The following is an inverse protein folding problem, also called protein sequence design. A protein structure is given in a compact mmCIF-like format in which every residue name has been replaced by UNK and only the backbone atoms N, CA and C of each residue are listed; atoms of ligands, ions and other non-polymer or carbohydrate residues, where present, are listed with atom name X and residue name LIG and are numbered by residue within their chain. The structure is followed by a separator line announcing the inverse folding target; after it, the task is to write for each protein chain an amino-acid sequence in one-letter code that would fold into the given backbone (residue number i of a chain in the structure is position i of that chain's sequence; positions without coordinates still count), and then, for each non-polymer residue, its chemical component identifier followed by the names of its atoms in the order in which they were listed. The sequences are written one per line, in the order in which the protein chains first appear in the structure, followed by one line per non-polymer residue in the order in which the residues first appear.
data_IF_842666760450
#
_entry.id   IF_842666760450
#
_cell.length_a   1.000
_cell.length_b   1.000
_cell.length_c   1.000
_cell.angle_alpha   90.00
_cell.angle_beta   90.00
_cell.angle_gamma   90.00
#
_symmetry.space_group_name_H-M   'P 1'
#
loop_
_entity.id
_entity.type
_entity.pdbx_description
1 polymer ?
#
# COMPACT_ATOMS: atom_id res chain seq x y z
N UNK A 1 -13.67 0.55 -12.82
CA UNK A 1 -13.43 1.32 -11.84
C UNK A 1 -11.30 1.56 -12.40
N UNK A 2 -11.14 2.78 -12.33
CA UNK A 2 -9.89 3.30 -12.85
C UNK A 2 -8.84 3.09 -11.52
N UNK A 3 -7.20 2.65 -11.49
CA UNK A 3 -5.76 2.41 -10.30
C UNK A 3 -6.43 4.00 -9.37
N UNK A 4 -6.66 4.84 -10.17
CA UNK A 4 -6.08 6.21 -9.71
C UNK A 4 -7.37 6.58 -9.05
N UNK A 5 -8.43 6.05 -9.14
CA UNK A 5 -9.73 6.20 -8.19
C UNK A 5 -9.62 5.54 -6.57
N UNK A 6 -9.01 4.28 -6.93
CA UNK A 6 -8.08 3.18 -5.87
C UNK A 6 -7.21 4.10 -4.69
N UNK A 7 -6.45 4.57 -5.64
CA UNK A 7 -5.37 5.48 -5.09
C UNK A 7 -5.75 6.32 -4.47
N UNK A 8 -6.88 7.10 -4.83
CA UNK A 8 -7.32 8.91 -3.86
C UNK A 8 -8.20 8.37 -2.94
N UNK A 9 -8.47 7.07 -3.22
CA UNK A 9 -9.82 6.83 -1.73
C UNK A 9 -8.66 6.14 -0.39
N UNK A 10 -7.48 5.29 -1.32
CA UNK A 10 -6.40 5.25 -0.02
C UNK A 10 -5.63 6.01 0.44
N UNK A 11 -5.23 7.28 -0.18
CA UNK A 11 -5.01 8.30 0.71
C UNK A 11 -5.95 8.98 1.49
N UNK A 12 -6.97 9.66 0.98
CA UNK A 12 -8.24 9.85 1.66
C UNK A 12 -8.55 9.12 2.62
N UNK A 13 -8.35 7.63 3.29
CA UNK A 13 -8.77 7.07 4.14
C UNK A 13 -7.12 6.91 5.33
N UNK A 14 -5.86 7.20 4.66
CA UNK A 14 -4.95 7.50 5.52
C UNK A 14 -4.83 8.62 5.76
N UNK A 15 -5.70 9.72 5.35
CA UNK A 15 -5.16 11.07 6.42
C UNK A 15 -6.31 10.63 7.32
N UNK A 16 -7.48 10.30 7.17
CA UNK A 16 -8.65 10.15 8.15
C UNK A 16 -7.89 9.62 9.52
N UNK A 17 -7.18 8.86 9.48
CA UNK A 17 -5.96 8.09 10.38
C UNK A 17 -5.00 8.65 10.52
N UNK A 18 -4.36 10.27 10.57
CA UNK A 18 -3.59 10.70 11.12
C UNK A 18 -2.25 9.91 10.30
N UNK A 19 -2.85 9.43 9.00
CA UNK A 19 -0.98 8.49 8.30
C UNK A 19 -0.71 9.90 7.14
N UNK A 20 0.21 9.05 6.38
CA UNK A 20 0.94 10.20 5.14
C UNK A 20 0.96 8.97 4.32
N UNK A 21 0.66 9.40 2.97
CA UNK A 21 0.89 8.41 1.99
C UNK A 21 2.03 9.01 1.16
N UNK A 22 3.32 8.07 0.95
CA UNK A 22 4.46 9.24 0.72
C UNK A 22 4.62 8.38 -1.09
N UNK A 23 4.52 8.99 -1.67
CA UNK A 23 4.70 8.48 -3.26
C UNK A 23 6.25 7.85 -3.51
N UNK A 24 6.34 6.87 -4.03
CA UNK A 24 7.76 6.31 -4.42
C UNK A 24 8.13 6.00 -5.60
N UNK A 25 9.13 6.60 -6.07
CA UNK A 25 9.71 6.60 -7.31
C UNK A 25 11.21 6.26 -7.41
N UNK A 26 12.05 6.18 -6.78
CA UNK A 26 13.10 5.96 -6.82
C UNK A 26 13.70 4.68 -7.26
N UNK A 27 13.08 3.61 -6.93
CA UNK A 27 13.40 2.08 -7.44
C UNK A 27 12.59 1.50 -8.65
N UNK A 28 13.38 0.99 -9.55
CA UNK A 28 12.12 0.35 -10.36
C UNK A 28 11.69 -1.12 -9.55
N UNK A 29 10.20 -1.40 -9.89
CA UNK A 29 9.50 -2.16 -9.10
C UNK A 29 9.11 -2.10 -7.44
N UNK A 30 9.70 -1.18 -7.04
CA UNK A 30 9.17 -0.76 -5.68
C UNK A 30 7.95 -0.26 -5.59
N UNK A 31 6.85 -0.63 -4.43
CA UNK A 31 5.65 -0.26 -4.63
C UNK A 31 5.28 1.03 -4.62
N UNK A 32 4.24 1.30 -4.60
CA UNK A 32 4.00 2.82 -5.40
C UNK A 32 3.74 3.71 -4.48
N UNK A 33 3.39 3.00 -2.75
CA UNK A 33 3.47 4.37 -1.66
C UNK A 33 3.78 3.38 -0.68
N UNK A 34 4.55 4.18 -0.02
CA UNK A 34 4.80 4.02 1.26
C UNK A 34 3.47 4.57 2.47
N UNK A 35 2.96 3.72 3.61
CA UNK A 35 1.62 4.56 4.12
C UNK A 35 2.69 4.19 5.55
N UNK A 36 2.65 5.32 6.43
CA UNK A 36 3.35 5.92 6.91
C UNK A 36 1.91 6.16 8.53
N UNK A 37 1.62 5.28 9.45
CA UNK A 37 0.58 5.54 10.61
C UNK A 37 1.50 5.73 12.07
N UNK A 38 0.37 6.49 12.80
CA UNK A 38 0.92 6.37 14.03
C UNK A 38 1.56 5.76 14.46
N UNK A 39 2.22 5.46 15.57
CA UNK A 39 2.86 4.81 16.50
C UNK A 39 4.07 4.06 15.42
N UNK A 40 4.75 4.59 14.40
CA UNK A 40 6.01 4.58 13.93
C UNK A 40 5.47 3.63 13.05
N UNK A 41 3.99 3.01 12.71
CA UNK A 41 3.17 1.71 11.85
C UNK A 41 3.72 1.94 10.62
N UNK A 42 4.47 1.04 9.62
CA UNK A 42 4.73 1.51 8.11
C UNK A 42 4.30 0.35 7.52
N UNK A 43 4.39 0.58 5.99
CA UNK A 43 3.70 -0.42 4.88
C UNK A 43 3.95 -0.01 3.79
N UNK A 44 4.24 -1.03 2.75
CA UNK A 44 3.97 -0.67 1.31
C UNK A 44 3.07 -1.24 0.68
N UNK A 45 2.49 0.23 -0.36
CA UNK A 45 1.35 -0.62 -0.99
C UNK A 45 1.24 -0.24 -2.20
N UNK A 46 1.15 -1.63 -3.11
CA UNK A 46 1.26 -1.70 -4.82
C UNK A 46 -0.07 -1.27 -5.18
N UNK A 47 -0.64 -0.26 -6.06
CA UNK A 47 -1.55 0.20 -6.48
C UNK A 47 -2.13 -0.66 -7.62
N UNK A 48 -2.95 -1.28 -7.87
CA UNK A 48 -3.62 -2.08 -9.21
C UNK A 48 -4.66 -1.56 -9.35
N UNK A 49 -5.19 -1.66 -11.25
CA UNK A 49 -6.28 -1.78 -11.08
C UNK A 49 -7.16 -2.89 -11.07
N UNK A 50 -8.51 -3.02 -10.82
CA UNK A 50 -9.39 -4.65 -10.59
C UNK A 50 -9.17 -5.30 -11.48
N UNK A 51 -8.41 -6.78 -10.67
CA UNK A 51 -8.10 -7.85 -11.58
C UNK A 51 -6.52 -8.26 -11.95
N UNK A 52 -5.96 -6.96 -11.47
CA UNK A 52 -4.29 -6.88 -12.45
C UNK A 52 -3.50 -7.37 -11.23
N UNK A 53 -3.19 -7.93 -11.95
CA UNK A 53 -1.42 -8.27 -10.76
C UNK A 53 -0.46 -7.53 -11.09
N UNK A 54 0.64 -7.53 -9.62
CA UNK A 54 1.77 -6.90 -9.80
C UNK A 54 2.54 -7.77 -10.98
N UNK A 55 3.65 -7.00 -11.78
CA UNK A 55 4.55 -8.14 -12.80
C UNK A 55 5.81 -8.36 -11.74
N UNK A 56 6.31 -9.64 -12.37
CA UNK A 56 7.63 -10.13 -11.76
C UNK A 56 8.66 -9.15 -11.05
N UNK A 57 9.53 -7.88 -11.45
CA UNK A 57 9.96 -7.12 -10.70
C UNK A 57 9.19 -6.61 -9.44
N UNK A 58 7.64 -6.69 -9.54
CA UNK A 58 6.75 -5.61 -8.41
C UNK A 58 7.16 -6.98 -7.19
N UNK A 59 6.66 -8.10 -7.82
CA UNK A 59 6.68 -9.37 -7.03
C UNK A 59 7.92 -9.70 -6.29
N UNK A 60 8.83 -9.52 -6.95
CA UNK A 60 10.52 -9.70 -6.21
C UNK A 60 10.85 -8.71 -5.66
N UNK A 61 10.64 -7.43 -5.41
CA UNK A 61 10.85 -6.27 -4.41
C UNK A 61 9.39 -6.64 -3.48
N UNK A 62 8.44 -7.06 -3.76
CA UNK A 62 7.85 -7.27 -2.01
C UNK A 62 8.33 -8.31 -1.55
N UNK A 63 9.14 -9.43 -2.42
CA UNK A 63 9.41 -10.49 -1.56
C UNK A 63 10.63 -9.94 -0.44
N UNK A 64 11.45 -9.27 -1.41
CA UNK A 64 12.93 -8.33 -0.87
C UNK A 64 12.23 -7.69 0.66
N UNK A 65 11.73 -6.73 0.60
CA UNK A 65 10.79 -5.60 1.41
C UNK A 65 10.31 -6.98 2.58
N UNK A 66 9.60 -8.11 2.30
CA UNK A 66 9.13 -8.82 3.38
C UNK A 66 10.11 -9.84 4.34
N UNK A 67 11.36 -10.06 3.27
CA UNK A 67 12.40 -10.01 4.11
C UNK A 67 12.72 -9.45 4.81
N UNK A 68 12.84 -8.18 4.69
CA UNK A 68 13.59 -7.44 5.74
C UNK A 68 12.80 -6.74 7.06
N UNK A 69 11.39 -7.74 7.01
CA UNK A 69 10.20 -7.02 8.16
C UNK A 69 9.42 -6.01 7.83
N UNK A 70 9.54 -5.88 6.54
CA UNK A 70 8.14 -4.76 5.76
C UNK A 70 6.70 -5.65 5.48
N UNK A 71 5.97 -5.30 6.05
CA UNK A 71 4.68 -5.54 5.40
C UNK A 71 4.18 -4.68 3.95
N UNK A 72 3.66 -5.41 3.24
CA UNK A 72 3.50 -5.24 1.94
C UNK A 72 1.91 -5.84 1.80
N UNK A 73 1.42 -4.92 0.89
CA UNK A 73 -0.01 -4.83 0.23
C UNK A 73 -0.46 -4.59 -0.91
N UNK A 74 -1.20 -5.26 -1.62
CA UNK A 74 -1.57 -5.15 -3.26
C UNK A 74 -2.85 -4.50 -2.81
N UNK A 75 -3.21 -3.15 -3.40
CA UNK A 75 -4.85 -2.91 -3.28
C UNK A 75 -5.36 -2.87 -4.76
N UNK A 76 -6.22 -3.55 -5.25
CA UNK A 76 -6.82 -3.90 -6.40
C UNK A 76 -8.41 -3.05 -6.65
N UNK A 77 -9.17 -3.16 -4.98
CA UNK A 77 -9.95 -3.14 -5.01
C UNK A 77 -10.65 -1.58 -3.75
N UNK A 78 -11.23 -1.05 -3.59
CA UNK A 78 -11.89 0.02 -2.09
C UNK A 78 -11.79 -1.13 -1.31
N UNK A 79 -13.04 -1.75 -1.45
CA UNK A 79 -12.99 -2.26 -0.18
C UNK A 79 -12.57 -3.19 0.82
N UNK A 80 -11.01 -3.38 -0.11
CA UNK A 80 -9.52 -3.83 0.60
C UNK A 80 -9.17 -2.61 1.47
N UNK A 81 -9.24 -1.37 1.03
CA UNK A 81 -8.62 -0.54 2.05
C UNK A 81 -8.92 -0.35 3.75
N UNK A 82 -10.03 -0.51 4.06
CA UNK A 82 -10.11 -0.39 5.55
C UNK A 82 -9.65 -1.43 6.08
N UNK A 83 -9.86 -2.59 5.66
CA UNK A 83 -9.32 -3.88 6.28
C UNK A 83 -7.55 -3.17 6.71
N UNK A 84 -7.41 -3.40 5.18
CA UNK A 84 -5.12 -2.78 5.37
C UNK A 84 -4.95 -2.02 6.31
N UNK A 85 -5.93 -1.13 6.46
CA UNK A 85 -5.32 -0.01 7.18
C UNK A 85 -5.26 -0.01 8.69
N UNK A 86 -6.66 -0.94 8.83
CA UNK A 86 -6.96 -1.68 10.18
C UNK A 86 -5.29 -2.34 10.67
N UNK A 87 -5.33 -3.13 9.97
CA UNK A 87 -4.16 -4.25 9.79
C UNK A 87 -2.83 -3.25 10.03
N UNK A 88 -2.29 -2.18 9.38
CA UNK A 88 -1.19 -1.36 9.67
C UNK A 88 -0.98 -1.03 10.77
N UNK A 89 -2.48 0.01 11.29
CA UNK A 89 -2.41 0.21 12.38
C UNK A 89 -2.17 -0.71 13.85
N UNK A 90 -2.67 -1.38 13.50
CA UNK A 90 -2.66 -2.67 14.68
C UNK A 90 -3.99 -2.44 15.08
N UNK A 91 -4.64 -2.12 14.63
CA UNK A 91 -6.20 -2.08 15.00
C UNK A 91 -7.49 -3.96 15.42
N UNK A 92 -7.96 -4.24 15.75
CA UNK A 92 -8.49 -5.58 15.60
C UNK A 92 -10.13 -5.19 15.17
#
# INVERSE_FOLDING_TARGET
MLEKQIERKLIEEIKKRDGIALKQTGMAGIPDRVVLMPSGRCAFVELKAPGEKPRKLQELRMKQLKKLGFRTYVVDSIPKIGDILDEIGGEN
#
